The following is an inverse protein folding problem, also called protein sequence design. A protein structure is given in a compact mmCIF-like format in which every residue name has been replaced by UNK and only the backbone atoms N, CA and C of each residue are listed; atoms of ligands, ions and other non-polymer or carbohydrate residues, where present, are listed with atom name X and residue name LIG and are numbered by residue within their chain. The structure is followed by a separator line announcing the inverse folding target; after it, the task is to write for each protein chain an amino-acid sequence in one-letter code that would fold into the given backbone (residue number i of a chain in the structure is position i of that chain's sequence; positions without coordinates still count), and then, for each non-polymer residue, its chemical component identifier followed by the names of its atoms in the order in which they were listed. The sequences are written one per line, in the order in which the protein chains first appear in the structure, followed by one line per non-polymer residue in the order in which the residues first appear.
data_IF_532207068169
#
_entry.id   IF_532207068169
#
_cell.length_a   1.000
_cell.length_b   1.000
_cell.length_c   1.000
_cell.angle_alpha   90.00
_cell.angle_beta   90.00
_cell.angle_gamma   90.00
#
_symmetry.space_group_name_H-M   'P 1'
#
loop_
_entity.id
_entity.type
_entity.pdbx_description
1 polymer ?
#
# COMPACT_ATOMS: atom_id res chain seq x y z
N UNK A 1 3.39 -2.44 -15.59
CA UNK A 1 2.50 -2.62 -14.86
C UNK A 1 3.83 -2.79 -13.37
N UNK A 2 4.84 -1.95 -13.20
CA UNK A 2 5.73 -2.30 -12.31
C UNK A 2 4.81 -2.14 -10.48
N UNK A 3 3.75 -0.97 -10.73
CA UNK A 3 3.72 -0.62 -9.47
C UNK A 3 2.78 -1.49 -8.68
N UNK A 4 1.85 -2.22 -9.38
CA UNK A 4 1.01 -3.11 -9.11
C UNK A 4 1.43 -3.95 -8.14
N UNK A 5 2.65 -4.72 -8.77
CA UNK A 5 3.42 -5.49 -8.13
C UNK A 5 3.96 -5.11 -6.92
N UNK A 6 4.72 -3.99 -7.41
CA UNK A 6 5.19 -3.46 -5.69
C UNK A 6 4.54 -3.34 -4.59
N UNK A 7 3.15 -2.84 -4.70
CA UNK A 7 2.33 -2.40 -3.73
C UNK A 7 1.65 -4.09 -3.13
N UNK A 8 1.36 -4.68 -4.27
CA UNK A 8 1.50 -6.33 -3.84
C UNK A 8 2.60 -6.93 -2.76
N UNK A 9 3.52 -6.86 -3.27
CA UNK A 9 4.79 -7.06 -2.43
C UNK A 9 4.88 -6.72 -1.02
N UNK A 10 4.72 -5.43 -1.36
CA UNK A 10 5.24 -4.48 0.26
C UNK A 10 3.63 -4.79 0.82
N UNK A 11 2.58 -5.16 0.52
CA UNK A 11 1.43 -5.89 1.09
C UNK A 11 1.28 -7.08 1.88
N UNK A 12 2.20 -7.85 1.03
CA UNK A 12 2.43 -9.51 1.52
C UNK A 12 3.12 -9.34 2.48
N UNK A 13 4.22 -8.66 2.19
CA UNK A 13 5.98 -8.29 2.99
C UNK A 13 5.57 -8.42 4.38
N UNK A 14 4.64 -7.48 4.33
CA UNK A 14 4.31 -6.69 5.89
C UNK A 14 2.79 -7.27 6.15
N UNK A 15 2.07 -8.76 5.58
CA UNK A 15 1.19 -9.61 6.29
C UNK A 15 -0.37 -8.96 6.62
N UNK A 16 -0.31 -7.93 5.14
CA UNK A 16 -2.12 -7.12 5.24
C UNK A 16 -1.98 -5.92 6.32
N UNK A 17 -0.81 -5.67 7.30
CA UNK A 17 -0.53 -4.92 7.74
C UNK A 17 -0.54 -3.07 7.28
N UNK A 18 0.11 -2.94 5.87
CA UNK A 18 0.29 -1.50 6.09
C UNK A 18 -1.01 -1.15 5.16
N UNK A 19 -1.39 0.02 5.41
CA UNK A 19 -2.08 0.48 4.20
C UNK A 19 -1.18 1.17 3.35
N UNK A 20 -2.36 2.40 2.54
CA UNK A 20 -1.87 2.94 1.11
C UNK A 20 -0.67 3.83 1.40
N UNK A 21 -1.09 4.75 3.31
CA UNK A 21 0.14 5.70 2.91
C UNK A 21 1.57 5.20 3.65
N UNK A 22 1.50 4.34 3.96
CA UNK A 22 2.74 3.13 4.64
C UNK A 22 3.43 2.31 3.57
N UNK A 23 2.53 2.12 2.05
CA UNK A 23 3.42 1.30 0.90
C UNK A 23 3.81 2.48 0.38
N UNK A 24 3.31 4.07 0.33
CA UNK A 24 3.52 5.25 -0.30
C UNK A 24 5.04 5.21 -0.11
N UNK A 25 4.94 5.47 1.29
CA UNK A 25 6.23 5.49 1.72
C UNK A 25 7.23 4.75 1.61
N UNK A 26 7.32 3.51 1.53
CA UNK A 26 8.25 2.50 1.35
C UNK A 26 8.21 2.44 -0.17
N UNK A 27 8.03 2.78 -1.17
CA UNK A 27 7.39 3.18 -2.69
C UNK A 27 8.66 4.25 -2.87
N UNK A 28 8.13 5.57 -2.02
CA UNK A 28 9.13 6.52 -1.84
C UNK A 28 10.63 6.57 -1.56
N UNK A 29 10.95 5.67 -0.87
CA UNK A 29 12.15 4.68 -0.10
C UNK A 29 12.98 4.06 -1.61
N UNK A 30 12.39 3.53 -1.71
CA UNK A 30 12.61 2.47 -3.12
C UNK A 30 12.96 3.36 -4.45
N UNK A 31 12.73 5.10 -4.11
CA UNK A 31 12.62 5.89 -5.28
C UNK A 31 11.69 5.94 -6.39
N UNK A 32 10.18 6.00 -6.11
CA UNK A 32 8.59 5.61 -6.57
C UNK A 32 8.70 7.34 -6.16
N UNK A 33 8.75 8.48 -7.01
CA UNK A 33 7.73 9.86 -6.58
C UNK A 33 6.45 9.35 -7.02
N UNK A 34 5.70 8.14 -6.09
CA UNK A 34 3.99 8.42 -6.20
C UNK A 34 3.35 8.54 -5.00
N UNK A 35 2.49 9.30 -5.26
CA UNK A 35 1.59 10.02 -4.84
C UNK A 35 0.72 9.28 -3.98
N UNK A 36 0.28 9.02 -2.55
CA UNK A 36 -0.60 8.25 -1.82
C UNK A 36 -1.67 8.05 -2.10
N UNK A 37 -2.53 9.20 -2.94
CA UNK A 37 -3.86 8.77 -3.55
C UNK A 37 -3.79 7.90 -4.76
N UNK A 38 -2.85 7.84 -5.71
CA UNK A 38 -2.41 6.66 -6.61
C UNK A 38 -2.64 5.58 -5.90
N UNK A 39 -1.50 5.12 -4.71
CA UNK A 39 -1.44 4.24 -4.46
C UNK A 39 -2.73 3.64 -4.08
N UNK A 40 -3.74 4.51 -3.13
CA UNK A 40 -4.61 4.27 -2.44
C UNK A 40 -5.78 3.53 -3.85
N UNK A 41 -6.00 4.45 -5.37
CA UNK A 41 -6.34 4.19 -6.48
C UNK A 41 -6.25 2.41 -6.53
N UNK A 42 -4.96 2.01 -6.97
CA UNK A 42 -4.13 1.31 -7.23
C UNK A 42 -5.01 0.13 -6.24
N UNK A 43 -4.76 0.17 -4.88
CA UNK A 43 -4.88 -1.02 -3.73
C UNK A 43 -6.46 -1.30 -4.13
N UNK A 44 -7.48 -0.09 -4.35
CA UNK A 44 -8.55 -0.30 -4.75
C UNK A 44 -8.98 -0.95 -5.53
N UNK A 45 -8.10 -0.65 -6.69
CA UNK A 45 -8.23 -1.68 -7.98
C UNK A 45 -7.70 -3.07 -7.76
N UNK A 46 -6.48 -3.49 -6.98
CA UNK A 46 -6.31 -4.96 -6.89
C UNK A 46 -7.29 -5.07 -5.58
N UNK A 47 -8.48 -4.81 -5.18
CA UNK A 47 -8.85 -5.61 -3.97
C UNK A 47 -8.18 -5.33 -2.51
N UNK A 48 -7.16 -4.42 -2.28
CA UNK A 48 -6.12 -5.05 -1.04
C UNK A 48 -6.57 -4.08 -0.39
N UNK A 49 -6.90 -4.25 0.66
CA UNK A 49 -7.51 -3.49 1.78
C UNK A 49 -6.73 -3.93 3.31
N UNK A 50 -6.27 -2.80 3.85
CA UNK A 50 -5.47 -2.64 5.21
C UNK A 50 -6.17 -3.66 6.34
N UNK A 51 -6.18 -4.64 7.04
CA UNK A 51 -6.72 -5.44 8.11
C UNK A 51 -5.90 -5.14 9.28
N UNK A 52 -5.57 -3.52 9.39
CA UNK A 52 -5.86 -3.37 10.63
C UNK A 52 -7.08 -2.82 11.74
N UNK A 53 -7.46 -3.52 12.82
CA UNK A 53 -7.73 -3.26 13.27
C UNK A 53 -8.16 -1.73 13.86
N UNK A 54 -9.45 -1.46 13.42
CA UNK A 54 -10.05 -0.36 14.45
C UNK A 54 -9.98 -0.51 15.94
N UNK A 55 -9.04 0.29 16.50
CA UNK A 55 -8.72 0.64 18.02
C UNK A 55 -10.43 0.92 18.08
N UNK A 56 -11.23 0.24 19.23
CA UNK A 56 -12.77 0.48 20.07
C UNK A 56 -11.73 1.11 20.98
N UNK A 57 -12.38 2.55 21.00
CA UNK A 57 -12.09 3.42 22.53
C UNK A 57 -13.02 3.24 23.23
#
# INVERSE_FOLDING_TARGET
MKEKELIYQLFHKNKGRYGYRRIALEMKKQGYMINHKTVLKLMNQCGLKCMVRKKKY
#
